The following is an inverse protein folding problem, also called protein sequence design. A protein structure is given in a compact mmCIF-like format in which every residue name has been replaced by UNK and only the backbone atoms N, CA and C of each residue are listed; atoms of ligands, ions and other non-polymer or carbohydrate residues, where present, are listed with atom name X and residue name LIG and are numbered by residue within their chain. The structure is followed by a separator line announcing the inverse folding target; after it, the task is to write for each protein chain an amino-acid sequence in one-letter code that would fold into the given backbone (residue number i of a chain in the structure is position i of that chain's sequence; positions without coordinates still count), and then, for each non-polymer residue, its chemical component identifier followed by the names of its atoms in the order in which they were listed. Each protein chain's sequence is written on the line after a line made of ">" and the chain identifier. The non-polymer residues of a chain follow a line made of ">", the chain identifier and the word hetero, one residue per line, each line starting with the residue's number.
data_IF_996229812606
#
_entry.id   IF_996229812606
#
_cell.length_a   1.000
_cell.length_b   1.000
_cell.length_c   1.000
_cell.angle_alpha   90.00
_cell.angle_beta   90.00
_cell.angle_gamma   90.00
#
_symmetry.space_group_name_H-M   'P 1'
#
loop_
_entity.id
_entity.type
_entity.pdbx_description
1 polymer ?
#
# COMPACT_ATOMS: atom_id res chain seq x y z
N UNK A 1 6.89 -24.24 -0.81
CA UNK A 1 6.92 -22.45 0.08
C UNK A 1 5.71 -23.13 1.71
N UNK A 2 6.91 -22.75 1.98
CA UNK A 2 6.14 -23.43 3.74
C UNK A 2 5.31 -22.58 4.59
N UNK A 3 4.38 -22.92 4.88
CA UNK A 3 3.79 -22.82 6.49
C UNK A 3 3.60 -20.98 6.32
N UNK A 4 3.66 -20.33 6.00
CA UNK A 4 2.54 -19.09 5.96
C UNK A 4 1.53 -18.71 6.05
N UNK A 5 0.69 -20.09 6.49
CA UNK A 5 -0.43 -19.52 7.20
C UNK A 5 -0.71 -19.35 8.94
N UNK A 6 0.15 -19.28 9.08
CA UNK A 6 0.01 -18.90 10.95
C UNK A 6 0.94 -17.33 11.06
N UNK A 7 1.05 -16.66 10.97
CA UNK A 7 1.45 -15.49 11.26
C UNK A 7 0.37 -15.24 12.57
N UNK A 8 0.48 -15.24 13.49
CA UNK A 8 -0.56 -14.19 14.58
C UNK A 8 -0.82 -13.08 14.14
N UNK A 9 -1.81 -13.10 14.03
CA UNK A 9 -3.04 -11.51 14.34
C UNK A 9 -2.10 -10.82 15.74
N UNK A 10 -1.18 -9.99 15.37
CA UNK A 10 -1.52 -8.72 14.24
C UNK A 10 -0.67 -8.42 13.40
N UNK A 11 0.81 -9.93 13.79
CA UNK A 11 1.75 -9.25 12.77
C UNK A 11 1.20 -9.04 11.21
N UNK A 12 0.49 -9.85 10.69
CA UNK A 12 -0.27 -9.98 9.23
C UNK A 12 -0.81 -8.59 8.80
N UNK A 13 -0.99 -7.99 10.10
CA UNK A 13 -1.94 -6.70 10.10
C UNK A 13 -0.54 -5.86 9.18
N UNK A 14 0.44 -6.11 9.67
CA UNK A 14 1.16 -4.78 9.82
C UNK A 14 1.95 -5.12 7.97
N UNK A 15 2.26 -6.67 7.52
CA UNK A 15 2.60 -6.89 6.37
C UNK A 15 1.99 -6.69 5.85
N UNK A 16 0.59 -7.00 5.58
CA UNK A 16 0.01 -6.58 4.04
C UNK A 16 -0.07 -4.99 4.21
N UNK A 17 -0.09 -4.26 5.40
CA UNK A 17 -0.63 -2.97 5.23
C UNK A 17 0.73 -2.23 4.57
N UNK A 18 1.98 -2.75 4.78
CA UNK A 18 3.38 -2.71 4.48
C UNK A 18 3.60 -3.09 2.89
N UNK A 19 3.21 -4.24 2.38
CA UNK A 19 3.21 -4.83 1.32
C UNK A 19 1.96 -3.45 0.50
N UNK A 20 1.07 -3.31 0.89
CA UNK A 20 -0.22 -2.29 0.32
C UNK A 20 0.84 -0.84 0.16
N UNK A 21 1.35 -0.27 1.40
CA UNK A 21 1.77 1.09 1.39
C UNK A 21 2.71 1.01 -0.29
N UNK A 22 3.71 0.01 0.15
CA UNK A 22 4.68 0.45 -1.21
C UNK A 22 4.36 -0.16 -2.52
N UNK A 23 3.36 -1.23 -2.79
CA UNK A 23 2.53 -0.99 -4.25
C UNK A 23 1.74 0.51 -4.07
N UNK A 24 1.54 0.95 -3.52
CA UNK A 24 0.75 2.48 -3.47
C UNK A 24 1.70 4.00 -4.13
N UNK A 25 2.60 3.35 -3.33
CA UNK A 25 4.23 4.42 -3.36
C UNK A 25 4.49 4.10 -5.03
N UNK A 26 4.90 3.03 -5.34
CA UNK A 26 5.27 2.63 -6.71
C UNK A 26 4.27 3.12 -7.40
N UNK A 27 3.44 2.59 -7.38
CA UNK A 27 2.34 2.82 -8.59
C UNK A 27 1.90 4.15 -8.99
N UNK A 28 1.70 4.57 -7.95
CA UNK A 28 1.05 5.99 -7.72
C UNK A 28 2.44 6.50 -8.15
N UNK A 29 3.51 6.45 -7.45
CA UNK A 29 4.80 7.26 -8.00
C UNK A 29 5.03 7.40 -9.55
N UNK A 30 4.93 6.23 -10.29
CA UNK A 30 5.06 6.14 -11.39
C UNK A 30 4.20 6.74 -12.24
N UNK A 31 2.87 6.59 -12.17
CA UNK A 31 1.96 7.53 -12.57
C UNK A 31 1.80 8.75 -12.49
N UNK A 32 2.43 9.61 -11.14
CA UNK A 32 2.59 10.78 -10.57
C UNK A 32 3.15 11.44 -11.49
N UNK A 33 4.71 10.62 -11.88
CA UNK A 33 5.55 11.10 -12.76
C UNK A 33 5.68 11.63 -13.63
N UNK A 34 5.12 10.29 -14.81
CA UNK A 34 4.18 10.35 -16.17
C UNK A 34 3.39 11.62 -16.46
N UNK A 35 2.26 11.74 -15.10
CA UNK A 35 1.80 12.83 -15.43
C UNK A 35 2.35 14.43 -15.13
N UNK A 36 3.50 14.37 -14.01
CA UNK A 36 4.16 15.34 -13.72
C UNK A 36 4.81 16.07 -15.01
N UNK A 37 5.28 14.93 -15.33
CA UNK A 37 6.60 15.41 -16.98
C UNK A 37 5.52 15.90 -17.89
N UNK A 38 4.43 15.03 -17.82
CA UNK A 38 3.94 15.33 -19.43
C UNK A 38 2.67 17.24 -19.14
N UNK A 39 2.38 17.26 -18.08
CA UNK A 39 1.67 18.42 -17.56
C UNK A 39 2.59 19.71 -16.93
N UNK A 40 3.92 19.71 -17.11
CA UNK A 40 5.25 20.28 -16.50
C UNK A 40 5.27 21.65 -17.29
N UNK A 41 5.09 22.97 -17.60
CA UNK A 41 5.95 24.31 -18.54
C UNK A 41 7.06 23.56 -19.18
N UNK A 42 7.54 24.00 -20.23
CA UNK A 42 8.30 23.73 -21.53
C UNK A 42 9.91 24.00 -20.91
N UNK A 43 10.95 22.56 -20.94
CA UNK A 43 12.39 22.97 -20.62
C UNK A 43 12.63 21.24 -19.44
N UNK A 44 13.67 20.91 -19.58
CA UNK A 44 13.69 19.70 -19.29
C UNK A 44 14.18 19.27 -18.11
N UNK A 45 14.80 20.68 -17.17
CA UNK A 45 14.76 20.60 -15.99
C UNK A 45 13.22 21.24 -14.97
N UNK A 46 12.41 21.74 -15.32
CA UNK A 46 11.33 22.38 -15.32
C UNK A 46 10.71 20.97 -15.02
N UNK A 47 10.56 20.30 -16.17
CA UNK A 47 9.60 19.17 -16.05
C UNK A 47 10.24 17.69 -15.13
N UNK A 48 11.25 17.99 -15.08
CA UNK A 48 12.01 16.90 -14.03
C UNK A 48 11.59 17.16 -12.36
N UNK A 49 11.86 18.76 -12.35
CA UNK A 49 11.48 19.15 -10.71
C UNK A 49 10.24 19.34 -10.13
N UNK A 50 8.95 19.39 -11.62
CA UNK A 50 8.08 18.87 -11.62
C UNK A 50 7.03 17.88 -11.61
N UNK A 51 7.87 16.81 -11.98
CA UNK A 51 7.27 15.65 -11.71
C UNK A 51 8.04 14.91 -9.95
N UNK A 52 9.44 15.31 -9.82
CA UNK A 52 9.70 14.84 -8.41
C UNK A 52 8.92 15.63 -7.20
N UNK A 53 8.22 16.87 -7.62
CA UNK A 53 7.76 17.35 -6.94
C UNK A 53 5.90 16.61 -6.41
N UNK A 54 5.44 16.63 -8.03
CA UNK A 54 4.51 16.05 -7.77
C UNK A 54 4.26 14.70 -7.50
N UNK A 55 5.15 13.51 -7.54
CA UNK A 55 5.92 12.50 -6.85
C UNK A 55 5.45 12.86 -5.58
N UNK A 56 6.74 13.15 -4.73
CA UNK A 56 7.03 13.66 -3.23
C UNK A 56 5.40 13.49 -2.93
N UNK A 57 4.46 14.58 -3.25
CA UNK A 57 3.30 15.07 -3.07
C UNK A 57 2.16 14.70 -2.86
N UNK A 58 2.00 13.46 -3.86
CA UNK A 58 0.78 12.29 -4.21
C UNK A 58 1.19 11.15 -3.64
N UNK A 59 2.63 10.73 -4.02
CA UNK A 59 2.88 9.38 -3.98
C UNK A 59 2.73 8.66 -2.47
N UNK A 60 2.83 9.34 -1.50
CA UNK A 60 2.58 9.02 -0.07
C UNK A 60 1.25 8.86 0.55
N UNK A 61 0.42 9.69 -0.37
CA UNK A 61 -1.14 9.75 -0.31
C UNK A 61 -1.85 8.38 -0.76
N UNK A 62 -1.27 8.30 -2.15
CA UNK A 62 -1.64 6.77 -2.50
C UNK A 62 -1.13 5.89 -2.17
N UNK A 63 -0.12 5.94 -1.56
CA UNK A 63 0.60 4.80 -0.62
C UNK A 63 -0.54 4.45 0.97
N UNK A 64 -0.90 5.65 1.50
CA UNK A 64 -1.40 5.62 2.65
C UNK A 64 -3.05 5.37 2.26
N UNK A 65 -3.72 5.58 1.44
CA UNK A 65 -5.11 5.34 1.12
C UNK A 65 -4.91 3.72 0.41
N UNK A 66 -3.87 2.86 -0.11
CA UNK A 66 -3.79 1.50 0.07
C UNK A 66 -3.36 1.07 0.64
N UNK A 67 -2.51 1.27 2.21
CA UNK A 67 -2.10 0.80 3.20
C UNK A 67 -3.34 0.64 4.00
N UNK A 68 -4.26 1.89 4.11
CA UNK A 68 -5.56 1.58 4.95
C UNK A 68 -6.61 0.55 4.28
N UNK A 69 -6.67 0.64 2.84
CA UNK A 69 -7.32 -0.40 2.43
C UNK A 69 -6.99 -1.81 3.13
N UNK A 70 -5.90 -2.01 2.86
CA UNK A 70 -5.20 -3.31 3.12
C UNK A 70 -5.32 -3.53 4.66
N UNK A 71 -4.73 -2.87 5.85
CA UNK A 71 -4.93 -2.59 6.54
C UNK A 71 -6.70 -3.26 7.19
N UNK A 72 -7.51 -2.48 6.99
CA UNK A 72 -8.96 -2.76 7.23
C UNK A 72 -9.43 -3.94 6.77
N UNK A 73 -8.83 -4.37 5.19
CA UNK A 73 -8.92 -5.47 4.95
C UNK A 73 -8.69 -6.86 5.98
N UNK A 74 -7.51 -6.84 6.23
CA UNK A 74 -6.92 -7.61 6.99
C UNK A 74 -7.60 -7.96 8.45
N UNK A 75 -7.65 -6.85 9.01
CA UNK A 75 -8.23 -6.53 10.34
C UNK A 75 -9.56 -7.23 10.27
N UNK A 76 -10.60 -6.89 9.24
CA UNK A 76 -12.15 -7.51 9.50
C UNK A 76 -11.66 -9.40 9.20
N UNK A 77 -10.60 -9.87 8.15
CA UNK A 77 -10.05 -11.04 8.09
C UNK A 77 -9.65 -11.67 9.80
N UNK A 78 -8.68 -11.06 10.07
CA UNK A 78 -8.25 -11.49 11.78
C UNK A 78 -9.85 -11.56 12.66
N UNK A 79 -10.40 -10.56 12.77
CA UNK A 79 -11.72 -10.15 13.49
C UNK A 79 -12.94 -11.69 13.34
N UNK A 80 -12.93 -11.66 11.49
CA UNK A 80 -13.84 -13.15 11.25
C UNK A 80 -13.44 -14.68 11.68
N UNK A 81 -11.64 -14.60 11.58
CA UNK A 81 -11.48 -16.13 12.04
C UNK A 81 -11.29 -16.19 13.63
N UNK A 82 -11.30 -14.80 14.37
CA UNK A 82 -11.49 -14.96 16.23
C UNK A 82 -12.48 -15.21 16.20
N UNK A 83 -13.74 -14.71 15.52
CA UNK A 83 -15.39 -14.99 15.51
C UNK A 83 -15.76 -16.31 15.35
N UNK A 84 -15.01 -16.96 14.78
CA UNK A 84 -15.52 -18.31 14.22
C UNK A 84 -15.09 -19.41 14.64
N UNK A 85 -13.87 -18.86 15.72
CA UNK A 85 -13.14 -20.34 16.79
C UNK A 85 -14.84 -20.66 17.67
N UNK A 86 -15.88 -20.98 17.19
CA UNK A 86 -16.98 -21.86 17.46
C UNK A 86 -16.22 -22.50 15.90
N UNK A 87 -14.86 -23.61 16.05
CA UNK A 87 -14.11 -24.52 15.50
C UNK A 87 -13.96 -24.82 14.08
N UNK A 88 -12.47 -25.18 13.61
CA UNK A 88 -10.99 -25.95 14.19
C UNK A 88 -10.12 -25.22 13.82
N UNK A 89 -9.29 -25.51 14.61
CA UNK A 89 -7.61 -25.98 13.73
C UNK A 89 -6.79 -24.80 14.29
N UNK A 90 -6.53 -24.49 15.60
CA UNK A 90 -5.56 -24.18 16.61
C UNK A 90 -4.39 -25.28 16.71
N UNK A 91 -3.49 -25.99 16.08
CA UNK A 91 -2.95 -26.53 15.85
C UNK A 91 -1.43 -26.19 15.28
#
# INVERSE_FOLDING_TARGET
>A
MEEYSREPCPHRIVDDCGGAFIMGCVGGGLFQGLKGFRNAPQGLGRRVAGSVAAIKTKSPVIGGSFAAWGAVFSIVDCSLVHFRRRIPGTR
#
